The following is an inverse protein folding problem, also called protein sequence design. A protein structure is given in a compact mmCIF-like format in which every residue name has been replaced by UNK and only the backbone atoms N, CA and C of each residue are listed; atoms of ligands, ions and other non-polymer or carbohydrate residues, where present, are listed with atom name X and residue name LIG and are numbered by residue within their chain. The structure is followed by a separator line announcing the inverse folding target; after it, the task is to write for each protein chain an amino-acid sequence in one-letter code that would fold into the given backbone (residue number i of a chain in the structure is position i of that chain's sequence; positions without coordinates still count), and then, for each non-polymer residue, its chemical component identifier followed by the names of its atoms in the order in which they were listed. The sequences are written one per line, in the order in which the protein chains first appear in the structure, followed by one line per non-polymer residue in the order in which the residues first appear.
data_IF_997364435681
#
_entry.id   IF_997364435681
#
_cell.length_a   1.000
_cell.length_b   1.000
_cell.length_c   1.000
_cell.angle_alpha   90.00
_cell.angle_beta   90.00
_cell.angle_gamma   90.00
#
_symmetry.space_group_name_H-M   'P 1'
#
loop_
_entity.id
_entity.type
_entity.pdbx_description
1 polymer ?
#
# COMPACT_ATOMS: atom_id res chain seq x y z
N UNK A 1 -11.13 -14.78 49.39
CA UNK A 1 -10.12 -15.09 48.21
C UNK A 1 -10.10 -14.23 46.67
N UNK A 2 -9.39 -13.43 46.56
CA UNK A 2 -9.14 -12.74 45.40
C UNK A 2 -8.61 -13.88 44.23
N UNK A 3 -9.65 -13.43 43.41
CA UNK A 3 -9.32 -14.11 41.63
C UNK A 3 -8.65 -13.14 40.90
N UNK A 4 -7.57 -13.91 40.65
CA UNK A 4 -6.64 -13.37 39.78
C UNK A 4 -7.37 -14.03 38.17
N UNK A 5 -7.20 -12.55 37.96
CA UNK A 5 -7.38 -12.13 36.11
C UNK A 5 -6.05 -12.13 35.43
N UNK A 6 -5.89 -13.43 35.33
CA UNK A 6 -4.47 -13.66 34.29
C UNK A 6 -5.29 -13.91 32.88
N UNK A 7 -4.87 -12.93 32.31
CA UNK A 7 -5.25 -12.59 30.95
C UNK A 7 -4.60 -14.02 30.40
N UNK A 8 -5.45 -15.00 29.51
CA UNK A 8 -5.03 -15.74 29.11
C UNK A 8 -4.29 -15.67 27.10
N UNK A 9 -2.83 -15.98 27.30
CA UNK A 9 -1.95 -15.86 26.27
C UNK A 9 -2.40 -16.66 25.04
N UNK A 10 -3.54 -16.24 24.36
CA UNK A 10 -3.62 -16.96 23.17
C UNK A 10 -2.44 -17.28 22.11
N UNK A 11 -2.02 -18.23 21.69
CA UNK A 11 -0.55 -18.29 20.91
C UNK A 11 -1.31 -18.73 19.39
N UNK A 12 -1.52 -17.65 18.65
CA UNK A 12 -2.26 -18.05 17.07
C UNK A 12 -1.18 -18.16 16.42
N UNK A 13 0.20 -18.73 16.99
CA UNK A 13 1.36 -18.42 15.80
C UNK A 13 2.27 -19.10 16.32
N UNK A 14 3.13 -20.30 16.07
CA UNK A 14 4.26 -21.09 16.45
C UNK A 14 5.22 -19.96 15.50
N UNK A 15 6.14 -19.69 16.59
CA UNK A 15 7.34 -19.12 16.10
C UNK A 15 8.59 -20.37 15.54
N UNK A 16 8.64 -20.48 14.48
CA UNK A 16 9.45 -21.19 13.92
C UNK A 16 10.87 -20.21 13.81
N UNK A 17 11.88 -20.39 13.60
CA UNK A 17 13.47 -20.19 13.19
C UNK A 17 14.14 -20.45 11.92
N UNK A 18 13.88 -19.43 11.14
CA UNK A 18 14.56 -19.96 9.79
C UNK A 18 15.88 -19.98 9.81
N UNK A 19 16.65 -20.98 9.42
CA UNK A 19 18.10 -21.11 9.09
C UNK A 19 18.28 -20.86 7.68
N UNK A 20 19.63 -20.27 7.42
CA UNK A 20 20.00 -20.36 6.00
C UNK A 20 20.33 -21.98 5.98
N UNK A 21 19.62 -22.17 4.57
CA UNK A 21 20.08 -23.56 3.73
C UNK A 21 21.87 -23.93 3.71
N UNK A 22 22.79 -22.66 3.47
CA UNK A 22 23.81 -22.89 2.66
C UNK A 22 24.92 -22.60 4.40
N UNK A 23 24.55 -22.10 5.25
CA UNK A 23 25.27 -21.58 6.40
C UNK A 23 24.89 -22.56 7.50
N UNK A 24 25.59 -23.72 7.98
CA UNK A 24 25.83 -24.58 9.56
C UNK A 24 24.46 -24.15 10.13
N UNK A 25 22.98 -24.12 10.16
CA UNK A 25 22.64 -23.67 10.81
C UNK A 25 21.96 -22.57 11.49
N UNK A 26 23.47 -21.39 11.24
CA UNK A 26 22.73 -19.88 11.31
C UNK A 26 21.24 -19.48 11.28
N UNK A 27 21.03 -18.81 12.44
CA UNK A 27 19.70 -18.07 12.18
C UNK A 27 19.23 -16.93 10.88
N UNK A 28 18.23 -17.03 10.41
CA UNK A 28 18.44 -16.21 9.60
C UNK A 28 18.17 -15.04 10.10
N UNK A 29 18.87 -13.74 9.69
CA UNK A 29 18.86 -12.53 10.44
C UNK A 29 18.36 -11.31 9.21
N UNK A 30 17.67 -10.49 9.79
CA UNK A 30 16.93 -9.87 8.85
C UNK A 30 17.80 -8.14 8.94
N UNK A 31 18.23 -8.03 7.58
CA UNK A 31 19.16 -6.33 8.14
C UNK A 31 18.46 -5.24 9.01
N UNK A 32 19.66 -5.02 8.82
CA UNK A 32 19.22 -3.53 10.17
C UNK A 32 18.83 -2.36 9.25
N UNK A 33 17.49 -1.61 10.12
CA UNK A 33 17.14 -0.37 9.08
C UNK A 33 15.99 -0.88 8.25
N UNK A 34 15.00 -1.89 8.42
CA UNK A 34 13.63 -2.04 7.74
C UNK A 34 12.80 -0.91 7.69
N UNK A 35 12.70 -0.21 6.81
CA UNK A 35 11.31 1.24 7.07
C UNK A 35 10.35 0.65 6.19
N UNK A 36 10.17 -0.11 5.24
CA UNK A 36 8.82 -0.44 4.90
C UNK A 36 8.68 -2.16 4.59
N UNK A 37 7.59 -2.95 4.18
CA UNK A 37 7.38 -4.47 4.20
C UNK A 37 6.29 -4.41 3.21
N UNK A 38 5.67 -5.00 2.75
CA UNK A 38 4.43 -5.56 1.76
C UNK A 38 4.58 -6.73 1.35
N UNK A 39 3.87 -7.61 1.41
CA UNK A 39 3.72 -8.85 0.77
C UNK A 39 2.92 -8.89 -0.56
N UNK A 40 3.14 -10.08 -2.05
CA UNK A 40 2.31 -10.17 -2.84
C UNK A 40 2.80 -11.55 -3.43
N UNK A 41 1.93 -12.14 -3.57
CA UNK A 41 2.83 -13.40 -4.93
C UNK A 41 3.34 -14.47 -4.44
N UNK A 42 3.47 -14.98 -3.28
CA UNK A 42 4.48 -15.72 -2.79
C UNK A 42 6.25 -14.84 -2.67
N UNK A 43 6.15 -13.25 -2.25
CA UNK A 43 7.01 -12.68 -2.03
C UNK A 43 6.77 -12.07 -0.80
N UNK A 44 7.55 -11.76 0.33
CA UNK A 44 7.41 -10.86 1.34
C UNK A 44 8.45 -9.53 0.89
N UNK A 45 8.12 -8.63 0.81
CA UNK A 45 9.33 -7.45 0.37
C UNK A 45 10.99 -7.56 1.12
N UNK A 46 11.30 -8.12 0.75
CA UNK A 46 12.98 -8.57 1.51
C UNK A 46 13.34 -9.36 -0.22
N UNK A 47 12.79 -9.33 -1.32
CA UNK A 47 12.44 -10.96 -2.05
C UNK A 47 12.71 -11.72 -1.83
N UNK A 48 12.50 -12.55 -0.45
CA UNK A 48 12.01 -13.53 0.20
C UNK A 48 11.21 -14.62 -0.82
N UNK A 49 11.78 -15.21 -1.88
CA UNK A 49 10.96 -16.13 -2.56
C UNK A 49 10.78 -17.57 -1.69
N UNK A 50 9.57 -17.80 -2.34
CA UNK A 50 8.97 -19.37 -1.14
C UNK A 50 10.23 -20.35 -1.09
N UNK A 51 11.62 -20.59 -1.90
CA UNK A 51 12.99 -20.66 -1.74
C UNK A 51 13.73 -20.56 -0.97
N UNK A 52 13.32 -19.23 0.04
CA UNK A 52 14.22 -18.67 0.91
C UNK A 52 15.50 -17.91 0.35
N UNK A 53 15.37 -17.78 -1.38
CA UNK A 53 16.51 -16.96 -1.91
C UNK A 53 16.31 -15.18 -1.91
N UNK A 54 17.09 -14.78 -1.01
CA UNK A 54 17.11 -13.37 -1.30
C UNK A 54 17.28 -12.80 -2.36
N UNK A 55 16.63 -12.05 -3.05
CA UNK A 55 17.32 -11.12 -4.17
C UNK A 55 16.91 -9.62 -3.41
N UNK A 56 17.84 -8.82 -3.82
CA UNK A 56 18.03 -7.40 -3.34
C UNK A 56 18.08 -6.28 -4.32
N UNK A 57 17.36 -5.33 -5.04
CA UNK A 57 17.84 -4.42 -5.73
C UNK A 57 17.72 -3.08 -5.15
N UNK A 58 18.63 -2.34 -5.80
CA UNK A 58 18.58 -0.96 -5.27
C UNK A 58 17.91 0.07 -5.88
N UNK A 59 16.23 0.26 -4.86
CA UNK A 59 15.34 1.06 -5.24
C UNK A 59 15.68 2.77 -5.60
N UNK A 60 15.90 2.88 -3.93
CA UNK A 60 16.27 4.87 -4.09
C UNK A 60 17.59 4.65 -3.36
N UNK A 61 18.07 6.21 -3.53
CA UNK A 61 19.66 6.03 -2.64
C UNK A 61 19.55 6.79 -1.28
N UNK A 62 18.36 7.02 -0.58
CA UNK A 62 18.39 7.04 0.56
C UNK A 62 17.47 5.85 1.18
N UNK A 63 16.27 6.14 1.22
CA UNK A 63 15.00 5.45 1.64
C UNK A 63 14.02 5.01 1.16
N UNK A 64 13.79 3.96 1.23
CA UNK A 64 11.99 3.86 0.81
C UNK A 64 11.17 4.12 2.20
N UNK A 65 9.78 4.75 2.18
CA UNK A 65 9.05 4.97 2.57
C UNK A 65 7.81 3.71 3.01
N UNK A 66 7.55 3.51 1.72
CA UNK A 66 5.97 2.86 1.20
C UNK A 66 5.97 1.85 0.46
N UNK A 67 5.77 0.61 0.62
CA UNK A 67 5.54 -0.17 -0.27
C UNK A 67 4.18 -0.73 -0.74
N UNK A 68 3.89 -1.22 -1.91
CA UNK A 68 2.75 -1.45 -2.56
C UNK A 68 2.81 -2.45 -3.90
N UNK A 69 2.75 -3.73 -3.17
CA UNK A 69 2.98 -5.31 -4.21
C UNK A 69 1.80 -5.58 -4.44
N UNK A 70 0.91 -5.74 -5.95
CA UNK A 70 -0.04 -6.06 -6.63
C UNK A 70 -0.30 -7.46 -6.49
N UNK A 71 -1.67 -8.44 -6.28
CA UNK A 71 -1.54 -9.96 -6.07
C UNK A 71 -1.90 -10.38 -7.78
N UNK A 72 -2.40 -8.99 -8.26
CA UNK A 72 -3.00 -9.50 -9.54
C UNK A 72 -1.95 -9.80 -10.93
N UNK A 73 -1.17 -8.95 -10.45
CA UNK A 73 0.51 -8.20 -11.19
C UNK A 73 1.19 -8.41 -10.65
N UNK A 74 2.50 -8.81 -11.67
CA UNK A 74 3.86 -8.66 -11.11
C UNK A 74 4.04 -7.36 -10.79
N UNK A 75 3.93 -6.38 -10.45
CA UNK A 75 3.91 -4.77 -10.14
C UNK A 75 3.84 -4.46 -8.60
N UNK A 76 5.43 -3.95 -8.40
CA UNK A 76 5.45 -3.12 -7.31
C UNK A 76 5.68 -1.53 -7.80
N UNK A 77 4.77 -1.30 -6.54
CA UNK A 77 4.78 0.33 -6.66
C UNK A 77 5.56 0.51 -5.29
N UNK A 78 6.30 1.76 -5.14
CA UNK A 78 7.27 2.04 -4.32
C UNK A 78 7.07 3.43 -4.07
N UNK A 79 7.27 4.03 -2.67
CA UNK A 79 7.41 5.43 -2.17
C UNK A 79 8.77 5.25 -1.79
N UNK A 80 9.65 7.12 -1.86
CA UNK A 80 11.32 6.68 -1.51
C UNK A 80 11.98 8.27 -1.60
N UNK A 81 12.69 8.02 -1.61
CA UNK A 81 13.71 9.20 -1.34
C UNK A 81 15.06 9.07 -1.79
N UNK A 82 15.15 9.95 -3.40
CA UNK A 82 16.59 10.03 -3.73
C UNK A 82 17.87 10.88 -3.51
N UNK A 83 17.31 11.85 -2.69
CA UNK A 83 18.13 13.04 -2.82
C UNK A 83 17.58 13.75 -1.13
N UNK A 84 18.44 13.93 -0.30
CA UNK A 84 18.11 15.30 0.86
C UNK A 84 17.02 16.19 0.38
N UNK A 85 16.05 16.55 0.91
CA UNK A 85 15.51 18.24 0.92
C UNK A 85 14.61 17.91 -0.53
N UNK A 86 14.16 16.58 -1.10
CA UNK A 86 13.43 16.55 -2.43
C UNK A 86 12.27 15.54 -2.16
N UNK A 87 11.12 16.35 -2.87
CA UNK A 87 9.64 15.57 -2.67
C UNK A 87 9.99 14.10 -2.57
N UNK A 88 9.12 12.99 -2.15
CA UNK A 88 9.47 11.51 -2.32
C UNK A 88 8.97 11.35 -3.64
N UNK A 89 9.65 10.13 -4.54
CA UNK A 89 9.55 9.71 -5.87
C UNK A 89 8.77 8.43 -5.50
N UNK A 90 7.54 8.61 -5.93
CA UNK A 90 6.95 7.04 -6.71
C UNK A 90 7.54 6.21 -7.70
N UNK A 91 8.14 4.93 -7.75
CA UNK A 91 8.83 4.21 -8.57
C UNK A 91 8.09 2.85 -8.74
N UNK A 92 7.52 3.08 -10.09
CA UNK A 92 6.78 1.95 -10.55
C UNK A 92 8.03 0.15 -11.21
N UNK A 93 8.03 -0.70 -10.74
CA UNK A 93 8.72 -1.72 -10.97
C UNK A 93 7.70 -2.72 -11.54
N UNK A 94 7.73 -3.30 -12.64
CA UNK A 94 7.47 -4.64 -13.83
C UNK A 94 9.00 -5.10 -13.12
N UNK A 95 8.38 -6.63 -11.91
CA UNK A 95 8.85 -7.60 -11.75
C UNK A 95 9.31 -9.00 -12.72
N UNK A 96 8.84 -8.68 -14.23
CA UNK A 96 8.40 -10.12 -15.03
C UNK A 96 9.65 -9.13 -15.76
N UNK A 97 9.80 -8.16 -15.92
CA UNK A 97 11.15 -7.83 -16.81
C UNK A 97 12.67 -7.46 -16.06
N UNK A 98 13.72 -7.69 -16.29
CA UNK A 98 14.63 -7.29 -15.52
C UNK A 98 15.89 -6.08 -16.30
N UNK A 99 15.93 -5.40 -15.67
CA UNK A 99 17.35 -4.72 -16.82
C UNK A 99 18.27 -4.60 -15.98
N UNK A 100 19.42 -4.84 -16.57
CA UNK A 100 21.31 -4.91 -15.67
C UNK A 100 20.84 -5.42 -14.19
N UNK A 101 20.12 -6.75 -14.47
CA UNK A 101 19.99 -7.98 -12.98
C UNK A 101 18.87 -6.91 -11.84
N UNK A 102 18.18 -5.67 -12.25
CA UNK A 102 17.74 -5.40 -11.41
C UNK A 102 15.93 -5.39 -12.05
N UNK A 103 14.76 -5.02 -11.22
CA UNK A 103 13.59 -5.14 -11.69
C UNK A 103 13.45 -3.75 -12.71
N UNK A 104 12.46 -3.82 -13.97
CA UNK A 104 12.52 -2.68 -14.85
C UNK A 104 11.64 -2.16 -14.23
N UNK A 105 12.40 -0.44 -14.20
CA UNK A 105 11.69 1.01 -13.40
C UNK A 105 10.46 1.00 -14.49
N UNK A 106 9.57 1.30 -15.00
CA UNK A 106 8.36 1.70 -15.76
C UNK A 106 8.28 3.20 -15.57
N UNK A 107 7.96 3.80 -14.76
CA UNK A 107 7.56 5.36 -14.19
C UNK A 107 8.07 5.58 -13.00
N UNK A 108 8.96 6.77 -13.56
CA UNK A 108 9.35 7.57 -11.78
C UNK A 108 8.45 8.92 -11.97
N UNK A 109 7.68 9.07 -10.71
CA UNK A 109 7.29 10.59 -10.82
C UNK A 109 7.31 11.22 -9.25
N UNK A 110 7.07 12.22 -8.89
CA UNK A 110 6.95 13.11 -7.80
C UNK A 110 5.84 12.70 -7.02
N UNK A 111 5.75 12.09 -5.88
CA UNK A 111 4.83 12.43 -5.00
C UNK A 111 4.59 13.51 -4.60
N UNK A 112 3.47 14.52 -5.08
CA UNK A 112 3.40 15.88 -4.84
C UNK A 112 2.02 16.28 -4.53
N UNK A 113 1.05 16.61 -3.53
CA UNK A 113 -0.34 17.14 -3.46
C UNK A 113 -0.19 18.83 -4.31
N UNK A 114 -0.30 18.52 -5.32
CA UNK A 114 -0.06 20.04 -6.08
C UNK A 114 1.41 20.85 -6.16
N UNK A 115 1.94 22.11 -5.09
CA UNK A 115 2.36 22.83 -5.14
C UNK A 115 3.46 22.45 -3.78
N UNK A 116 2.82 22.35 -2.96
CA UNK A 116 3.61 22.02 -1.78
C UNK A 116 4.39 20.74 -0.98
N UNK A 117 5.14 20.61 -1.05
CA UNK A 117 6.24 19.17 -0.56
C UNK A 117 5.25 19.13 0.59
N UNK A 118 4.56 17.96 0.84
CA UNK A 118 3.83 17.16 1.84
C UNK A 118 4.58 15.48 2.11
N UNK A 119 4.89 15.45 3.38
CA UNK A 119 5.10 13.50 3.27
C UNK A 119 4.10 12.85 3.06
N UNK A 120 4.36 11.63 1.96
CA UNK A 120 3.41 10.52 1.89
C UNK A 120 3.10 9.90 3.28
N UNK A 121 2.18 9.58 3.49
CA UNK A 121 1.12 9.04 4.28
C UNK A 121 0.60 7.46 4.54
N UNK A 122 0.10 7.45 3.28
CA UNK A 122 -0.12 6.07 2.71
C UNK A 122 -0.56 5.93 0.96
N UNK A 123 -0.54 4.80 1.00
CA UNK A 123 -0.70 4.62 -0.96
C UNK A 123 -1.27 3.54 -1.08
N UNK A 124 -2.14 3.36 -2.36
CA UNK A 124 -3.29 2.03 -2.57
C UNK A 124 -2.94 1.75 -4.30
N UNK A 125 -3.19 0.79 -4.92
CA UNK A 125 -3.32 0.97 -5.77
C UNK A 125 -4.31 -0.51 -6.22
N UNK A 126 -5.27 -0.13 -7.34
CA UNK A 126 -6.08 -1.07 -7.87
C UNK A 126 -5.77 -1.67 -8.54
N UNK A 127 -5.90 -3.15 -8.15
CA UNK A 127 -5.44 -4.44 -9.00
C UNK A 127 -5.82 -4.72 -10.34
N UNK A 128 -6.46 -3.39 -10.95
CA UNK A 128 -6.69 -3.64 -12.79
C UNK A 128 -5.40 -2.76 -12.88
N UNK A 129 -4.51 -2.47 -12.68
CA UNK A 129 -4.05 -1.01 -12.70
C UNK A 129 -4.20 0.26 -13.61
N UNK A 130 -5.15 0.24 -13.11
CA UNK A 130 -6.14 1.78 -13.72
C UNK A 130 -6.01 2.75 -12.81
N UNK A 131 -6.24 2.63 -11.22
CA UNK A 131 -6.32 3.70 -10.01
C UNK A 131 -5.10 3.60 -9.41
N UNK A 132 -4.17 4.62 -8.88
CA UNK A 132 -3.46 4.68 -7.91
C UNK A 132 -4.10 5.91 -6.94
N UNK A 133 -3.99 5.84 -5.63
CA UNK A 133 -4.18 6.75 -4.84
C UNK A 133 -2.70 7.07 -3.63
N UNK A 134 -2.37 8.08 -3.65
CA UNK A 134 -1.74 8.59 -2.90
C UNK A 134 -2.33 9.47 -1.45
N UNK A 135 -2.12 9.37 -0.66
CA UNK A 135 -2.31 9.72 0.79
C UNK A 135 -1.54 10.66 1.55
N UNK A 136 -1.74 11.70 1.70
CA UNK A 136 -0.64 12.57 2.37
C UNK A 136 -0.66 13.08 4.06
N UNK A 137 0.05 13.71 4.81
CA UNK A 137 -0.08 13.86 6.07
C UNK A 137 -0.68 15.15 6.42
N UNK A 138 -0.66 16.41 5.70
CA UNK A 138 -1.73 17.38 5.37
C UNK A 138 -3.42 17.08 5.11
N UNK A 139 -3.47 15.74 4.94
CA UNK A 139 -4.73 15.54 4.75
C UNK A 139 -5.31 15.58 3.08
N UNK A 140 -4.42 15.32 2.24
CA UNK A 140 -4.48 15.51 0.82
C UNK A 140 -4.27 14.24 0.28
N UNK A 141 -5.22 14.05 -0.72
CA UNK A 141 -5.57 12.41 -1.51
C UNK A 141 -5.23 13.51 -2.97
N UNK A 142 -4.27 12.48 -3.76
CA UNK A 142 -3.62 12.88 -4.89
C UNK A 142 -4.19 11.40 -5.67
N UNK A 143 -5.31 11.20 -6.57
CA UNK A 143 -6.08 10.09 -7.52
C UNK A 143 -4.98 10.40 -9.08
N UNK A 144 -4.30 9.29 -9.33
CA UNK A 144 -3.62 9.06 -10.66
C UNK A 144 -4.41 8.18 -11.49
N UNK A 145 -5.55 8.62 -11.95
CA UNK A 145 -6.39 8.01 -13.06
C UNK A 145 -5.50 7.61 -14.40
N UNK A 146 -5.23 6.33 -15.25
CA UNK A 146 -5.24 5.65 -15.98
C UNK A 146 -4.18 4.63 -15.98
N UNK A 147 -3.42 3.91 -16.88
CA UNK A 147 -2.23 2.96 -16.87
C UNK A 147 -1.51 3.01 -15.98
N UNK A 148 -1.37 2.55 -14.63
CA UNK A 148 -0.14 2.89 -13.68
C UNK A 148 1.21 3.17 -14.17
N UNK A 149 1.07 1.92 -15.14
CA UNK A 149 2.71 1.62 -15.98
C UNK A 149 3.30 2.03 -17.19
N UNK A 150 1.93 2.73 -17.30
CA UNK A 150 2.37 3.58 -18.81
C UNK A 150 1.96 4.88 -19.04
N UNK A 151 2.80 5.96 -18.68
CA UNK A 151 2.86 7.39 -18.86
C UNK A 151 1.52 8.10 -19.98
N UNK A 152 1.80 7.78 -21.45
CA UNK A 152 0.74 7.88 -21.97
C UNK A 152 -0.77 7.76 -21.41
N UNK A 153 -1.69 8.93 -21.52
CA UNK A 153 -2.95 9.04 -20.90
C UNK A 153 -3.13 9.21 -19.63
N UNK A 154 -2.20 8.97 -18.60
CA UNK A 154 -2.71 9.13 -17.37
C UNK A 154 -2.90 10.90 -16.44
N UNK A 155 -3.94 10.87 -15.91
CA UNK A 155 -4.74 11.66 -15.58
C UNK A 155 -4.67 11.98 -14.00
N UNK A 156 -3.91 12.82 -13.21
CA UNK A 156 -3.45 13.24 -11.61
C UNK A 156 -4.63 13.77 -11.56
N UNK A 157 -5.62 13.75 -10.21
CA UNK A 157 -6.31 14.56 -9.14
C UNK A 157 -6.64 14.78 -7.93
N UNK A 158 -6.10 15.65 -7.77
CA UNK A 158 -6.35 16.16 -5.67
C UNK A 158 -7.82 15.96 -6.07
N UNK A 159 -8.14 14.93 -4.82
CA UNK A 159 -9.40 14.38 -4.26
C UNK A 159 -10.03 15.18 -2.59
N UNK A 160 -9.11 14.97 -1.95
CA UNK A 160 -9.31 16.11 -0.63
C UNK A 160 -8.50 16.67 -0.19
N UNK A 161 -8.66 17.88 0.53
CA UNK A 161 -8.54 18.53 1.49
C UNK A 161 -8.81 18.69 2.96
N UNK A 162 -8.60 17.92 3.32
CA UNK A 162 -8.66 17.79 5.26
C UNK A 162 -7.62 18.34 5.89
N UNK A 163 -7.58 18.57 7.32
CA UNK A 163 -6.50 18.87 8.34
C UNK A 163 -6.31 17.46 9.01
N UNK A 164 -6.30 16.18 8.71
CA UNK A 164 -5.70 15.95 9.49
C UNK A 164 -5.58 14.07 8.74
N UNK A 165 -4.23 13.80 9.00
CA UNK A 165 -3.42 12.98 7.81
C UNK A 165 -3.96 11.77 7.51
N UNK A 166 -3.93 11.46 5.87
CA UNK A 166 -4.81 10.06 5.77
C UNK A 166 -3.58 8.55 6.01
N UNK A 167 -4.72 8.09 6.56
CA UNK A 167 -4.46 6.78 7.48
C UNK A 167 -4.20 5.45 6.87
N UNK A 168 -5.69 5.88 6.15
CA UNK A 168 -5.55 4.45 4.82
C UNK A 168 -6.45 4.99 3.86
N UNK A 169 -6.14 3.79 2.51
CA UNK A 169 -6.44 3.72 1.35
C UNK A 169 -6.99 2.88 1.13
N UNK A 170 -8.36 2.23 0.72
CA UNK A 170 -8.62 1.50 0.14
C UNK A 170 -9.37 1.22 -1.31
N UNK A 171 -9.32 1.14 -2.58
CA UNK A 171 -10.09 0.49 -3.68
C UNK A 171 -11.27 -0.27 -3.16
N UNK A 172 -12.29 -0.31 -4.04
CA UNK A 172 -13.13 -1.37 -4.38
C UNK A 172 -13.92 -1.18 -5.27
N UNK A 173 -13.89 -2.35 -6.18
CA UNK A 173 -15.19 -2.12 -7.34
C UNK A 173 -16.08 -2.82 -7.13
N UNK A 174 -17.13 -2.05 -7.32
CA UNK A 174 -18.58 -2.24 -7.10
C UNK A 174 -19.32 -2.30 -8.72
N UNK A 175 -19.19 -3.59 -9.03
CA UNK A 175 -19.51 -3.76 -10.53
C UNK A 175 -18.54 -2.70 -11.80
N UNK A 176 -19.61 -1.73 -12.46
CA UNK A 176 -18.53 -0.85 -13.01
C UNK A 176 -17.95 0.19 -12.51
N UNK A 177 -17.92 0.42 -11.47
CA UNK A 177 -17.92 1.63 -10.57
C UNK A 177 -16.94 0.89 -9.48
N UNK A 178 -15.65 1.99 -9.94
CA UNK A 178 -14.37 2.46 -8.86
C UNK A 178 -14.84 3.04 -7.87
N UNK A 179 -14.73 2.84 -6.37
CA UNK A 179 -14.92 3.72 -4.73
C UNK A 179 -13.72 3.47 -4.81
N UNK A 180 -13.15 4.71 -3.88
CA UNK A 180 -11.81 5.08 -3.34
C UNK A 180 -12.68 5.10 -1.56
N UNK A 181 -12.24 4.17 -0.91
CA UNK A 181 -12.15 4.74 0.31
C UNK A 181 -11.18 5.54 1.34
N UNK A 182 -10.81 6.62 1.92
CA UNK A 182 -10.24 7.12 2.58
C UNK A 182 -10.47 7.48 4.27
N UNK A 183 -9.18 6.73 4.81
CA UNK A 183 -9.52 6.98 6.39
C UNK A 183 -8.73 7.99 7.18
N UNK A 184 -8.67 8.53 7.68
CA UNK A 184 -8.58 9.73 8.69
C UNK A 184 -8.72 8.95 10.69
N UNK A 185 -8.18 9.54 10.82
CA UNK A 185 -8.16 9.31 12.61
C UNK A 185 -9.28 9.20 13.05
N UNK A 186 -10.32 10.58 12.43
CA UNK A 186 -11.31 11.05 13.12
C UNK A 186 -12.74 10.23 12.30
N UNK A 187 -12.95 9.70 10.92
CA UNK A 187 -13.45 8.79 9.68
C UNK A 187 -13.01 8.48 8.65
N UNK A 188 -14.04 7.84 8.16
CA UNK A 188 -13.87 7.11 7.06
C UNK A 188 -15.03 7.15 5.96
N UNK A 189 -14.49 8.16 4.68
CA UNK A 189 -15.07 8.46 4.06
C UNK A 189 -14.87 7.65 2.63
N UNK A 190 -16.13 7.96 1.49
CA UNK A 190 -16.19 7.10 0.24
C UNK A 190 -16.03 8.06 -0.65
N UNK A 191 -15.26 7.87 -1.73
CA UNK A 191 -15.13 9.16 -2.72
C UNK A 191 -15.33 8.57 -3.73
N UNK A 192 -15.96 8.96 -4.90
CA UNK A 192 -15.46 8.41 -5.94
C UNK A 192 -14.58 8.46 -6.91
N UNK A 193 -14.26 7.39 -7.31
CA UNK A 193 -13.08 7.47 -8.51
C UNK A 193 -13.11 8.17 -9.46
N UNK A 194 -13.84 8.64 -9.91
CA UNK A 194 -14.41 9.31 -11.27
C UNK A 194 -15.10 10.97 -11.03
N UNK A 195 -15.18 11.91 -9.96
CA UNK A 195 -15.40 13.19 -9.60
C UNK A 195 -14.49 13.47 -9.75
N UNK A 196 -14.15 14.75 -10.94
CA UNK A 196 -13.59 15.51 -11.09
C UNK A 196 -14.22 16.96 -10.04
N UNK A 197 -14.04 17.74 -9.20
CA UNK A 197 -14.63 19.05 -9.10
C UNK A 197 -15.89 18.70 -7.30
N UNK A 198 -15.59 19.90 -6.51
CA UNK A 198 -16.60 19.93 -5.70
C UNK A 198 -17.46 18.85 -5.08
N UNK A 199 -17.06 19.17 -3.69
CA UNK A 199 -18.10 18.19 -2.69
C UNK A 199 -19.20 18.23 -2.37
N UNK A 200 -19.97 17.85 -3.18
CA UNK A 200 -21.54 17.69 -2.45
C UNK A 200 -21.46 15.94 -1.37
N UNK A 201 -21.58 16.49 -0.30
CA UNK A 201 -22.03 15.56 1.03
C UNK A 201 -23.05 14.57 0.40
N UNK A 202 -23.15 13.38 0.14
CA UNK A 202 -24.32 12.76 -0.16
C UNK A 202 -25.12 12.90 1.41
N UNK A 203 -26.36 12.58 1.13
CA UNK A 203 -27.16 12.66 3.01
C UNK A 203 -26.51 11.33 3.16
N UNK A 204 -27.06 11.57 4.65
CA UNK A 204 -26.81 9.93 5.35
C UNK A 204 -28.22 9.21 4.42
N UNK A 205 -27.69 8.04 4.75
CA UNK A 205 -28.74 6.96 4.27
C UNK A 205 -29.14 6.69 5.68
N UNK A 206 -30.42 7.68 6.11
CA UNK A 206 -31.38 7.36 6.93
C UNK A 206 -32.42 6.48 6.65
N UNK A 207 -32.59 5.09 7.45
CA UNK A 207 -33.61 3.81 7.09
C UNK A 207 -33.47 3.50 6.34
N UNK A 208 -32.79 1.78 6.85
CA UNK A 208 -33.70 0.54 6.73
C UNK A 208 -32.61 -0.36 7.94
N UNK A 209 -33.65 -0.09 8.62
CA UNK A 209 -33.45 -1.38 9.85
C UNK A 209 -33.51 -3.01 8.93
N UNK A 210 -32.27 -3.69 8.89
CA UNK A 210 -32.18 -5.34 8.77
C UNK A 210 -31.16 -5.95 9.09
N UNK A 211 -31.32 -6.48 10.46
CA UNK A 211 -30.54 -7.18 11.28
C UNK A 211 -28.99 -8.02 10.41
N UNK A 212 -28.14 -7.35 11.17
CA UNK A 212 -26.53 -7.82 11.36
C UNK A 212 -26.60 -9.20 10.97
N UNK A 213 -26.06 -10.10 9.75
CA UNK A 213 -25.63 -11.70 9.93
C UNK A 213 -24.43 -11.47 9.25
N UNK A 214 -24.03 -12.26 10.32
CA UNK A 214 -22.55 -12.75 9.80
C UNK A 214 -21.24 -12.43 8.90
N UNK A 215 -20.84 -10.96 9.39
CA UNK A 215 -19.35 -11.26 8.82
C UNK A 215 -18.65 -12.88 8.95
N UNK A 216 -18.71 -13.53 7.62
CA UNK A 216 -17.95 -14.35 7.89
C UNK A 216 -16.09 -14.08 7.19
N UNK A 217 -15.53 -14.25 7.89
CA UNK A 217 -13.29 -14.35 7.42
C UNK A 217 -13.51 -15.09 6.75
N UNK A 218 -13.65 -15.15 5.58
CA UNK A 218 -13.45 -16.18 4.55
C UNK A 218 -11.46 -15.75 4.48
N UNK A 219 -10.73 -16.67 5.16
CA UNK A 219 -9.14 -17.30 5.24
C UNK A 219 -8.97 -18.39 4.05
N UNK A 220 -9.06 -17.76 3.12
CA UNK A 220 -8.88 -18.57 1.41
C UNK A 220 -7.48 -18.43 1.49
N UNK A 221 -6.45 -19.91 2.52
CA UNK A 221 -5.24 -20.03 2.21
C UNK A 221 -5.58 -21.23 1.64
N UNK A 222 -5.40 -21.56 -0.08
CA UNK A 222 -4.98 -23.16 -0.41
C UNK A 222 -3.94 -22.14 -1.55
#
# INVERSE_FOLDING_TARGET
MAAFLQWRRFVFFDKETVKYPSENGKNFQLPVGISACDSGRGHIIWFLTRSLQPSSFQAYKLRVTHLYQLKQHNILVSVGQDEPGINPLVKVWNLDKKDSGSPLCTRIFPAIPGNKPTEVSCLSVHENLNFMAIGFTDGSVVLTKGDITRDRHSKTLSLHEGNCPITGLAFRQAGKVTHLFVATLEKVERVPSYKTGHTRLCPPLLGAHRPLAGLTVHSGWR
#
